data_IF_257939083305
#
_entry.id   IF_257939083305
#
_cell.length_a   1.000
_cell.length_b   1.000
_cell.length_c   1.000
_cell.angle_alpha   90.00
_cell.angle_beta   90.00
_cell.angle_gamma   90.00
#
_symmetry.space_group_name_H-M   'P 1'
#
loop_
_entity.id
_entity.type
_entity.pdbx_description
1 polymer ?
#
# COMPACT_ATOMS: atom_id res chain seq x y z
N UNK A 1 -21.19 25.81 -6.21
CA UNK A 1 -22.56 25.58 -5.83
C UNK A 1 -22.59 25.10 -3.95
N UNK A 2 -22.47 25.28 -3.05
CA UNK A 2 -22.31 24.40 -1.53
C UNK A 2 -23.49 23.52 -1.68
N UNK A 3 -22.92 21.80 -1.98
CA UNK A 3 -23.59 20.95 -1.86
C UNK A 3 -24.86 21.15 0.08
N UNK A 4 -25.83 20.78 -0.16
CA UNK A 4 -26.36 20.49 1.60
C UNK A 4 -26.04 19.52 1.88
N UNK A 5 -26.10 19.70 3.14
CA UNK A 5 -25.84 18.99 4.30
C UNK A 5 -26.68 17.03 3.90
N UNK A 6 -27.70 17.48 3.59
CA UNK A 6 -28.30 16.56 3.65
C UNK A 6 -27.94 15.61 1.92
N UNK A 7 -27.54 16.29 0.89
CA UNK A 7 -27.45 15.97 -0.35
C UNK A 7 -25.96 15.46 -0.01
N UNK A 8 -25.05 15.63 0.72
CA UNK A 8 -24.12 15.44 1.15
C UNK A 8 -23.99 13.67 1.61
N UNK A 9 -24.75 13.47 2.87
CA UNK A 9 -25.26 12.62 3.23
C UNK A 9 -25.49 11.48 2.80
N UNK A 10 -26.58 11.79 2.02
CA UNK A 10 -27.29 10.78 1.63
C UNK A 10 -26.14 10.47 0.17
N UNK A 11 -25.50 11.25 -0.48
CA UNK A 11 -24.18 10.78 -1.17
C UNK A 11 -23.04 9.98 -0.80
N UNK A 12 -23.13 10.48 0.23
CA UNK A 12 -21.69 9.28 1.60
C UNK A 12 -22.51 7.83 1.40
N UNK A 13 -23.74 7.78 1.68
CA UNK A 13 -24.43 6.63 2.20
C UNK A 13 -24.64 5.42 0.79
N UNK A 14 -24.92 6.26 -0.14
CA UNK A 14 -25.15 5.66 -1.95
C UNK A 14 -23.83 5.21 -2.15
N UNK A 15 -22.83 6.07 -1.96
CA UNK A 15 -20.95 5.80 -2.55
C UNK A 15 -20.57 4.66 -1.72
N UNK A 16 -21.27 4.76 -0.76
CA UNK A 16 -20.60 3.28 0.62
C UNK A 16 -21.46 1.96 0.39
N UNK A 17 -22.71 2.06 -0.02
CA UNK A 17 -23.40 1.19 -0.11
C UNK A 17 -24.49 0.88 1.15
N UNK A 18 -24.48 1.54 1.88
CA UNK A 18 -24.87 1.47 3.09
C UNK A 18 -25.98 1.85 4.02
N UNK A 19 -26.93 0.74 4.23
CA UNK A 19 -28.23 1.30 4.84
C UNK A 19 -27.82 2.42 6.27
N UNK A 20 -29.01 3.48 6.21
CA UNK A 20 -28.60 4.67 7.75
C UNK A 20 -27.96 3.87 8.91
N UNK A 21 -28.37 2.82 9.14
CA UNK A 21 -28.12 2.02 10.67
C UNK A 21 -26.72 1.89 10.57
N UNK A 22 -25.95 0.87 9.57
CA UNK A 22 -25.03 0.71 9.24
C UNK A 22 -23.89 1.91 9.18
N UNK A 23 -24.09 3.21 8.42
CA UNK A 23 -23.98 4.10 8.40
C UNK A 23 -23.66 4.92 9.55
N UNK A 24 -24.80 4.89 10.23
CA UNK A 24 -24.47 5.48 12.00
C UNK A 24 -23.79 5.09 12.64
N UNK A 25 -23.61 3.45 12.78
CA UNK A 25 -22.73 2.67 13.55
C UNK A 25 -21.34 3.11 13.03
N UNK A 26 -21.18 2.85 12.20
CA UNK A 26 -19.54 3.17 11.03
C UNK A 26 -18.84 4.70 11.07
N UNK A 27 -19.83 5.73 11.84
CA UNK A 27 -19.19 6.73 11.89
C UNK A 27 -19.76 7.63 13.35
N UNK A 28 -19.79 6.54 14.17
CA UNK A 28 -19.81 5.95 15.80
C UNK A 28 -21.24 7.21 16.19
N UNK A 29 -22.14 7.22 15.52
CA UNK A 29 -23.00 8.33 16.27
C UNK A 29 -24.31 7.36 16.23
N UNK A 30 -25.44 7.97 17.19
CA UNK A 30 -26.86 7.07 17.24
C UNK A 30 -27.82 7.65 16.24
N UNK A 31 -28.02 6.50 15.56
CA UNK A 31 -29.13 6.60 14.60
C UNK A 31 -30.30 8.22 14.36
N UNK A 32 -30.71 8.44 15.46
CA UNK A 32 -31.33 9.89 15.79
C UNK A 32 -30.58 10.44 15.57
N UNK A 33 -29.62 10.80 15.58
CA UNK A 33 -28.79 12.50 15.39
C UNK A 33 -28.50 12.19 13.62
N UNK A 34 -27.87 10.89 13.26
CA UNK A 34 -27.75 11.00 11.96
C UNK A 34 -29.40 11.75 10.94
N UNK A 35 -30.27 11.01 11.37
CA UNK A 35 -31.68 11.25 10.87
C UNK A 35 -32.03 12.63 11.74
N UNK A 36 -31.62 13.64 12.43
CA UNK A 36 -31.81 14.86 12.43
C UNK A 36 -31.10 16.11 11.19
N UNK A 37 -29.69 15.19 11.52
CA UNK A 37 -28.96 15.52 9.98
C UNK A 37 -29.55 15.71 8.21
N UNK A 38 -30.35 14.76 8.34
CA UNK A 38 -30.81 14.86 6.99
C UNK A 38 -32.10 15.35 7.11
N UNK A 39 -32.70 16.18 7.93
CA UNK A 39 -33.72 16.96 7.25
C UNK A 39 -33.10 18.15 6.87
N UNK A 40 -34.13 18.61 5.78
CA UNK A 40 -34.05 19.93 5.15
C UNK A 40 -33.60 20.84 6.38
N UNK A 41 -32.34 22.21 5.86
CA UNK A 41 -32.12 22.93 6.61
C UNK A 41 -33.23 23.70 7.03
N UNK A 42 -34.57 23.85 6.89
CA UNK A 42 -35.41 24.51 7.40
C UNK A 42 -36.51 24.19 8.17
N UNK A 43 -36.26 22.86 8.45
CA UNK A 43 -37.12 21.92 9.64
C UNK A 43 -36.69 22.52 10.71
N UNK A 44 -37.76 22.97 11.64
CA UNK A 44 -37.37 22.98 13.53
C UNK A 44 -36.54 21.37 14.37
N UNK A 45 -36.65 20.74 13.70
CA UNK A 45 -35.31 19.38 14.32
C UNK A 45 -34.38 19.24 13.29
N UNK A 46 -33.92 20.17 12.33
CA UNK A 46 -32.81 20.32 11.48
C UNK A 46 -31.46 20.15 12.74
N UNK A 47 -30.38 19.73 12.74
CA UNK A 47 -29.14 20.15 13.50
C UNK A 47 -28.09 20.12 12.56
N UNK A 48 -26.80 21.06 12.65
CA UNK A 48 -25.87 21.02 11.80
C UNK A 48 -24.85 19.77 12.42
N UNK A 49 -24.37 19.22 11.41
CA UNK A 49 -23.37 18.14 11.42
C UNK A 49 -22.01 18.66 12.31
N UNK A 50 -21.83 18.64 12.97
CA UNK A 50 -20.06 18.72 13.31
C UNK A 50 -19.57 18.42 12.16
N UNK A 51 -18.07 19.68 12.11
CA UNK A 51 -16.91 19.75 11.26
C UNK A 51 -16.27 18.31 11.03
N UNK A 52 -15.79 17.64 12.87
CA UNK A 52 -15.29 16.59 12.55
C UNK A 52 -15.86 15.68 11.89
N UNK A 53 -16.70 15.60 11.68
CA UNK A 53 -18.12 14.26 11.51
C UNK A 53 -18.07 14.30 9.88
N UNK A 54 -17.71 15.77 9.67
CA UNK A 54 -18.05 15.76 8.11
C UNK A 54 -17.17 15.34 7.28
N UNK A 55 -15.69 15.88 7.78
CA UNK A 55 -14.57 15.51 7.69
C UNK A 55 -14.03 14.13 7.73
N UNK A 56 -14.48 13.17 9.01
CA UNK A 56 -14.47 11.91 8.74
C UNK A 56 -15.43 11.43 7.94
N UNK A 57 -16.40 11.48 7.90
CA UNK A 57 -17.28 11.03 5.94
C UNK A 57 -16.81 11.16 5.17
N UNK A 58 -16.00 12.51 4.56
CA UNK A 58 -15.37 12.20 3.61
C UNK A 58 -14.16 11.59 3.27
N UNK A 59 -13.38 11.59 4.26
CA UNK A 59 -12.93 10.17 4.46
C UNK A 59 -12.88 9.05 4.15
N UNK A 60 -14.44 8.86 5.10
CA UNK A 60 -14.48 7.38 4.49
C UNK A 60 -15.29 6.95 3.12
N UNK A 61 -15.60 7.85 2.69
CA UNK A 61 -15.89 8.03 1.19
C UNK A 61 -15.07 8.13 0.20
N UNK A 62 -13.82 8.64 0.52
CA UNK A 62 -12.95 8.69 -0.07
C UNK A 62 -11.59 7.33 -0.25
N UNK A 63 -11.96 6.85 0.86
CA UNK A 63 -11.07 5.55 1.10
C UNK A 63 -12.03 4.39 0.69
N UNK A 64 -13.04 4.65 0.56
CA UNK A 64 -14.09 3.64 -0.26
C UNK A 64 -14.08 3.41 -1.39
N UNK A 65 -14.57 4.73 -2.17
CA UNK A 65 -14.19 4.89 -3.60
C UNK A 65 -12.94 4.28 -4.07
N UNK A 66 -11.51 4.71 -3.30
CA UNK A 66 -10.56 3.84 -3.80
C UNK A 66 -9.90 2.36 -3.25
N UNK A 67 -10.85 1.78 -2.46
CA UNK A 67 -11.09 0.41 -2.73
C UNK A 67 -12.10 -0.06 -3.43
N UNK A 68 -13.12 0.38 -3.77
CA UNK A 68 -13.91 0.01 -4.96
C UNK A 68 -12.81 0.04 -6.27
N UNK A 69 -12.34 1.22 -6.14
CA UNK A 69 -11.89 1.15 -7.95
C UNK A 69 -10.42 0.37 -7.96
N UNK A 70 -9.51 0.00 -6.90
CA UNK A 70 -8.75 -1.04 -6.85
C UNK A 70 -9.31 -2.13 -6.64
N UNK A 71 -10.36 -2.85 -6.07
CA UNK A 71 -11.37 -3.92 -6.18
C UNK A 71 -11.62 -4.51 -7.67
N UNK A 72 -12.45 -3.31 -8.02
CA UNK A 72 -13.24 -3.38 -9.15
C UNK A 72 -12.23 -3.76 -10.21
N UNK A 73 -10.84 -3.11 -10.61
CA UNK A 73 -9.72 -3.40 -11.37
C UNK A 73 -9.28 -4.83 -11.40
N UNK A 74 -9.60 -5.06 -9.89
CA UNK A 74 -8.39 -6.36 -9.92
C UNK A 74 -10.41 -7.34 -9.78
N UNK A 75 -10.89 -7.26 -10.03
CA UNK A 75 -12.72 -8.58 -10.29
C UNK A 75 -12.56 -8.65 -11.98
N UNK A 76 -12.24 -7.85 -12.89
CA UNK A 76 -13.00 -7.92 -14.12
C UNK A 76 -12.17 -8.19 -15.45
N UNK A 77 -10.65 -8.89 -14.96
CA UNK A 77 -9.85 -8.97 -16.17
C UNK A 77 -9.33 -10.83 -15.81
N UNK A 78 -8.67 -11.46 -16.89
CA UNK A 78 -7.88 -12.73 -16.80
C UNK A 78 -6.85 -12.12 -15.38
N UNK A 79 -6.03 -12.94 -14.54
CA UNK A 79 -5.51 -12.67 -13.39
C UNK A 79 -4.10 -12.23 -13.90
N UNK A 80 -3.61 -11.98 -15.48
CA UNK A 80 -2.13 -11.66 -15.66
C UNK A 80 -2.87 -10.01 -16.02
N UNK A 81 -3.39 -9.39 -16.62
CA UNK A 81 -4.58 -8.50 -16.41
C UNK A 81 -4.95 -7.50 -15.71
N UNK A 82 -5.54 -8.14 -14.40
CA UNK A 82 -5.80 -7.92 -12.58
C UNK A 82 -4.29 -7.42 -12.24
N UNK A 83 -3.29 -7.88 -12.02
CA UNK A 83 -1.72 -7.54 -12.14
C UNK A 83 -1.42 -6.27 -12.79
N UNK A 84 -1.34 -6.18 -13.93
CA UNK A 84 -0.68 -5.56 -15.34
C UNK A 84 -1.75 -4.36 -15.40
N UNK A 85 -2.18 -3.91 -14.82
CA UNK A 85 -3.18 -2.54 -14.63
C UNK A 85 -2.44 -1.19 -14.88
N UNK A 86 -2.42 -1.17 -16.56
CA UNK A 86 -1.58 0.14 -17.05
C UNK A 86 -0.29 0.42 -16.66
N UNK A 87 0.85 -0.42 -17.22
CA UNK A 87 2.45 -0.21 -16.95
C UNK A 87 2.79 -0.91 -16.18
N UNK A 88 4.03 -1.15 -16.30
CA UNK A 88 5.30 -1.69 -15.71
C UNK A 88 4.74 -1.32 -14.20
N UNK A 89 4.28 -1.41 -13.33
CA UNK A 89 4.16 -1.73 -11.88
C UNK A 89 5.19 -1.33 -11.25
N UNK A 90 6.61 -1.13 -11.22
CA UNK A 90 7.92 -1.58 -10.38
C UNK A 90 8.06 -0.77 -9.31
N UNK A 91 7.92 -1.38 -8.21
CA UNK A 91 8.75 -0.53 -7.15
C UNK A 91 10.45 -0.65 -6.89
N UNK A 92 11.16 -0.30 -7.73
CA UNK A 92 12.36 -0.49 -8.02
C UNK A 92 13.34 1.03 -6.80
N UNK A 93 12.77 1.98 -6.37
CA UNK A 93 13.63 3.33 -6.19
C UNK A 93 12.95 3.88 -5.18
N UNK A 94 12.96 4.67 -3.99
CA UNK A 94 11.87 5.85 -3.34
C UNK A 94 11.85 6.73 -4.63
N UNK A 95 12.82 7.55 -5.72
CA UNK A 95 12.26 8.39 -6.45
C UNK A 95 11.17 8.21 -7.28
N UNK A 96 10.24 7.03 -7.46
CA UNK A 96 9.20 6.62 -8.19
C UNK A 96 8.16 7.84 -7.81
N UNK A 97 8.48 7.99 -6.25
CA UNK A 97 7.26 8.87 -5.38
C UNK A 97 6.87 10.10 -5.22
N UNK A 98 5.89 10.68 -5.73
CA UNK A 98 5.69 12.10 -5.09
C UNK A 98 5.19 11.80 -3.60
N UNK A 99 4.59 13.36 -3.01
CA UNK A 99 4.42 13.28 -2.02
C UNK A 99 2.71 13.20 -2.06
N UNK A 100 1.98 13.18 -2.80
CA UNK A 100 0.57 12.47 -3.32
C UNK A 100 0.64 11.28 -3.34
N UNK A 101 1.39 10.57 -4.48
CA UNK A 101 1.69 8.82 -4.17
C UNK A 101 1.80 8.40 -3.03
N UNK A 102 2.83 8.99 -2.04
CA UNK A 102 3.35 8.07 -1.09
C UNK A 102 1.76 8.41 0.11
N UNK A 103 1.05 9.47 -0.25
CA UNK A 103 0.43 9.67 0.47
C UNK A 103 -1.53 8.72 0.37
N UNK A 104 -1.55 8.34 -0.96
CA UNK A 104 -2.15 7.46 -1.50
C UNK A 104 -1.99 6.11 -1.05
N UNK A 105 -0.65 5.72 -1.30
CA UNK A 105 -0.42 4.81 -0.87
C UNK A 105 -0.70 4.51 0.62
N UNK A 106 -0.24 5.37 1.76
CA UNK A 106 -0.35 5.45 2.96
C UNK A 106 -2.10 4.96 3.25
N UNK A 107 -2.72 5.80 2.54
CA UNK A 107 -4.14 5.36 3.02
C UNK A 107 -4.98 3.68 2.40
N UNK A 108 -3.69 3.33 1.35
CA UNK A 108 -3.95 1.91 1.71
C UNK A 108 -3.45 1.40 2.05
N UNK A 109 -2.11 1.55 3.04
CA UNK A 109 -2.16 0.64 3.53
C UNK A 109 -2.63 0.46 5.45
N UNK A 110 -3.24 1.97 5.06
CA UNK A 110 -4.30 1.93 6.50
C UNK A 110 -5.81 1.09 6.51
N UNK A 111 -6.55 1.22 5.20
CA UNK A 111 -7.00 -0.12 4.54
C UNK A 111 -6.76 -1.65 5.28
N UNK A 112 -5.43 -1.60 4.44
CA UNK A 112 -4.87 -3.33 4.79
C UNK A 112 -4.44 -3.41 6.82
N UNK A 113 -4.71 -2.70 7.34
CA UNK A 113 -4.47 -3.28 8.78
C UNK A 113 -5.46 -3.71 9.58
N UNK A 114 -6.63 -3.51 9.05
CA UNK A 114 -7.71 -4.94 9.87
C UNK A 114 -7.08 -6.49 8.87
N UNK A 115 -6.65 -6.48 7.83
CA UNK A 115 -5.94 -7.59 6.82
C UNK A 115 -4.66 -8.54 7.90
N UNK A 116 -4.02 -7.13 7.76
CA UNK A 116 -2.65 -7.44 8.62
C UNK A 116 -2.83 -8.02 10.21
N UNK A 117 -3.58 -7.46 10.85
CA UNK A 117 -3.68 -7.89 12.31
C UNK A 117 -4.89 -9.20 12.30
N UNK A 118 -5.38 -9.63 11.08
CA UNK A 118 -6.02 -10.70 11.21
C UNK A 118 -7.59 -10.32 11.61
N UNK A 119 -7.92 -9.46 11.70
CA UNK A 119 -9.63 -9.38 11.54
C UNK A 119 -10.80 -9.08 10.90
N UNK A 120 -10.28 -9.15 9.63
CA UNK A 120 -10.61 -9.51 8.56
C UNK A 120 -9.82 -10.57 7.06
N UNK A 121 -10.76 -11.16 6.43
CA UNK A 121 -9.72 -12.16 5.40
C UNK A 121 -9.83 -11.30 4.09
N UNK A 122 -9.24 -11.24 3.30
CA UNK A 122 -9.00 -11.02 1.97
C UNK A 122 -8.77 -11.89 1.29
N UNK A 123 -8.84 -11.97 -0.16
CA UNK A 123 -8.97 -12.83 -1.17
C UNK A 123 -8.58 -11.85 -3.02
N UNK A 124 -8.12 -10.85 -2.51
CA UNK A 124 -7.99 -9.93 -4.18
C UNK A 124 -6.66 -10.88 -4.42
N UNK A 125 -6.04 -11.71 -4.22
CA UNK A 125 -4.66 -12.28 -4.91
C UNK A 125 -5.37 -13.48 -5.04
N UNK A 126 -6.14 -14.12 -4.81
CA UNK A 126 -6.64 -15.71 -5.37
C UNK A 126 -6.29 -16.01 -6.55
N UNK A 127 -5.62 -17.19 -6.57
CA UNK A 127 -4.53 -17.50 -7.57
C UNK A 127 -3.29 -16.95 -8.25
N UNK A 128 -3.26 -15.96 -7.56
CA UNK A 128 -2.28 -15.29 -8.20
C UNK A 128 -0.85 -15.68 -7.19
N UNK A 129 0.39 -16.20 -7.93
CA UNK A 129 1.61 -16.36 -7.26
C UNK A 129 2.51 -15.36 -7.61
N UNK A 130 3.41 -15.56 -6.23
CA UNK A 130 4.58 -14.36 -5.82
C UNK A 130 5.55 -15.18 -5.75
N UNK A 131 6.60 -14.78 -6.61
CA UNK A 131 7.90 -15.43 -6.71
C UNK A 131 8.70 -14.73 -5.55
N UNK A 132 9.32 -15.02 -4.35
CA UNK A 132 9.72 -14.48 -3.44
C UNK A 132 10.96 -15.18 -3.65
N UNK A 133 12.02 -14.04 -4.33
CA UNK A 133 13.35 -14.42 -4.91
C UNK A 133 14.63 -13.82 -3.99
N UNK A 134 15.09 -14.31 -3.23
CA UNK A 134 16.43 -13.30 -2.08
C UNK A 134 17.09 -14.20 -2.11
N UNK A 135 18.46 -13.54 -3.26
CA UNK A 135 19.61 -14.33 -3.56
C UNK A 135 20.67 -13.71 -2.30
N UNK A 136 20.01 -12.65 -1.29
CA UNK A 136 20.67 -12.02 0.32
C UNK A 136 20.28 -12.77 0.77
N UNK A 137 20.72 -12.93 1.89
CA UNK A 137 19.86 -13.40 3.26
C UNK A 137 19.23 -12.45 3.91
N UNK A 138 17.85 -12.95 4.18
CA UNK A 138 16.64 -11.75 4.86
C UNK A 138 15.75 -12.66 5.45
N UNK A 139 15.49 -13.05 6.81
CA UNK A 139 14.36 -13.74 7.45
C UNK A 139 12.99 -12.53 7.47
N UNK A 140 13.23 -11.43 8.24
CA UNK A 140 12.24 -10.90 7.88
C UNK A 140 11.44 -10.19 7.04
N UNK A 141 12.55 -9.71 5.81
CA UNK A 141 11.79 -9.21 5.06
C UNK A 141 10.80 -9.80 3.77
N UNK A 142 12.18 -11.66 4.01
CA UNK A 142 11.22 -12.25 3.23
C UNK A 142 10.16 -13.10 3.60
N UNK A 143 10.06 -13.37 4.84
CA UNK A 143 8.84 -13.90 5.37
C UNK A 143 7.83 -12.41 5.29
N UNK A 144 7.89 -11.13 5.64
CA UNK A 144 6.85 -9.78 5.69
C UNK A 144 6.29 -10.15 4.28
N UNK A 145 7.28 -10.01 3.02
CA UNK A 145 6.17 -10.11 1.95
C UNK A 145 5.45 -11.63 1.51
N UNK A 146 5.95 -12.89 1.86
CA UNK A 146 5.52 -13.89 1.78
C UNK A 146 3.93 -14.06 2.00
N UNK A 147 4.20 -13.36 4.09
CA UNK A 147 3.00 -13.40 4.13
C UNK A 147 2.10 -12.66 4.22
N UNK A 148 2.23 -11.51 3.60
CA UNK A 148 1.52 -10.72 2.90
C UNK A 148 0.62 -11.38 2.14
N UNK A 149 1.23 -11.45 0.97
CA UNK A 149 0.65 -11.93 -0.45
C UNK A 149 -0.07 -13.17 0.22
N UNK A 150 0.06 -13.98 0.76
CA UNK A 150 -0.78 -15.19 1.62
C UNK A 150 -1.90 -14.53 2.23
N UNK A 151 -2.01 -13.41 2.80
CA UNK A 151 -3.04 -12.51 3.74
C UNK A 151 -4.06 -12.09 2.57
N UNK A 152 -3.56 -12.45 1.24
CA UNK A 152 -4.33 -11.26 0.48
C UNK A 152 -5.11 -12.36 -0.58
N UNK A 153 -4.81 -13.80 -0.38
CA UNK A 153 -5.73 -15.17 -0.67
C UNK A 153 -4.59 -15.55 -1.97
N UNK A 154 -3.51 -15.09 -1.84
CA UNK A 154 -2.11 -15.43 -2.79
C UNK A 154 -1.26 -16.84 -2.84
N UNK A 155 -0.46 -17.28 -3.42
CA UNK A 155 0.70 -18.27 -3.45
C UNK A 155 2.07 -18.02 -3.42
N UNK A 156 2.85 -18.43 -2.69
CA UNK A 156 4.37 -18.08 -2.72
C UNK A 156 5.43 -19.62 -2.79
N UNK A 157 6.28 -18.79 -4.36
CA UNK A 157 6.83 -19.60 -5.00
C UNK A 157 8.38 -19.09 -3.89
N UNK A 158 8.85 -19.40 -3.15
CA UNK A 158 9.94 -18.93 -1.97
C UNK A 158 11.21 -20.03 -2.99
N UNK A 159 12.63 -19.14 -3.21
CA UNK A 159 13.94 -19.23 -3.37
C UNK A 159 14.36 -18.73 -2.20
N UNK A 160 15.61 -19.27 -2.22
CA UNK A 160 16.93 -18.33 -0.82
C UNK A 160 18.01 -19.04 -1.66
N UNK A 161 18.72 -17.95 -1.45
CA UNK A 161 20.45 -18.51 -1.26
C UNK A 161 21.44 -18.47 -3.00
N UNK A 162 22.15 -18.49 -3.40
CA UNK A 162 22.32 -17.93 -4.58
C UNK A 162 23.35 -19.53 -4.60
N UNK A 163 23.42 -19.69 -4.20
CA UNK A 163 24.50 -21.36 -4.78
C UNK A 163 23.37 -22.37 -4.71
N UNK A 164 22.43 -22.16 -4.55
CA UNK A 164 20.98 -23.06 -5.04
C UNK A 164 20.33 -22.72 -6.48
N UNK A 165 20.40 -21.47 -6.89
CA UNK A 165 20.50 -21.01 -7.97
C UNK A 165 20.91 -21.57 -8.95
N UNK A 166 20.50 -21.28 -10.33
CA UNK A 166 20.56 -21.64 -11.59
C UNK A 166 21.98 -20.59 -11.93
N UNK A 167 21.91 -19.09 -11.18
CA UNK A 167 22.30 -17.88 -11.52
C UNK A 167 24.22 -18.64 -10.78
N UNK A 168 24.04 -19.32 -9.61
CA UNK A 168 25.40 -20.11 -9.57
C UNK A 168 25.87 -20.59 -10.83
N UNK A 169 25.39 -21.63 -12.16
CA UNK A 169 25.73 -22.58 -12.62
C UNK A 169 26.11 -21.12 -13.80
N UNK A 170 25.93 -20.58 -13.49
CA UNK A 170 26.26 -18.78 -14.87
C UNK A 170 24.93 -18.57 -15.54
N UNK A 171 23.98 -18.74 -15.12
CA UNK A 171 22.68 -18.46 -15.80
C UNK A 171 22.32 -17.17 -15.79
N UNK A 172 22.36 -15.94 -16.90
CA UNK A 172 22.34 -14.04 -16.38
C UNK A 172 20.95 -13.97 -15.23
N UNK A 173 20.82 -12.82 -15.09
CA UNK A 173 19.99 -12.50 -14.18
C UNK A 173 18.59 -11.58 -15.54
N UNK A 174 19.39 -12.01 -16.99
CA UNK A 174 18.19 -11.59 -17.33
C UNK A 174 16.88 -12.94 -18.06
N UNK A 175 17.90 -14.12 -18.30
CA UNK A 175 17.57 -15.22 -18.48
C UNK A 175 16.74 -15.92 -17.06
N UNK A 176 17.33 -16.04 -16.19
CA UNK A 176 16.58 -16.25 -14.53
C UNK A 176 15.11 -15.09 -14.62
N UNK A 177 15.30 -13.92 -15.09
CA UNK A 177 13.97 -13.18 -14.89
C UNK A 177 12.98 -13.52 -16.01
N UNK A 178 13.31 -13.88 -17.39
CA UNK A 178 12.62 -14.75 -18.44
C UNK A 178 11.73 -15.41 -18.11
N UNK A 179 12.44 -16.59 -17.26
CA UNK A 179 11.96 -17.85 -17.00
C UNK A 179 11.02 -17.66 -15.72
N UNK A 180 11.63 -16.91 -14.52
CA UNK A 180 10.39 -16.79 -13.80
C UNK A 180 9.36 -15.96 -13.56
N UNK A 181 8.98 -15.33 -14.44
CA UNK A 181 8.16 -14.21 -15.17
C UNK A 181 6.99 -15.29 -16.19
N UNK A 182 7.74 -16.41 -16.48
CA UNK A 182 6.63 -17.16 -16.91
C UNK A 182 6.17 -18.30 -15.73
N UNK A 183 6.41 -18.23 -14.87
CA UNK A 183 5.67 -18.94 -13.52
C UNK A 183 5.12 -18.34 -12.68
N UNK A 184 5.15 -17.17 -12.44
CA UNK A 184 4.63 -16.20 -11.46
C UNK A 184 3.83 -15.48 -11.59
N UNK A 185 2.99 -14.36 -11.11
CA UNK A 185 2.73 -12.95 -11.41
C UNK A 185 3.01 -11.65 -11.15
N UNK A 186 3.84 -11.89 -9.91
CA UNK A 186 4.92 -10.72 -9.43
C UNK A 186 5.95 -11.34 -8.69
N UNK A 187 7.12 -10.36 -8.92
CA UNK A 187 8.31 -10.81 -8.05
C UNK A 187 8.89 -10.00 -6.88
N UNK A 188 9.30 -10.31 -5.61
CA UNK A 188 10.22 -9.63 -5.02
C UNK A 188 11.40 -9.71 -4.80
N UNK A 189 12.36 -9.14 -5.37
CA UNK A 189 13.72 -9.18 -5.47
C UNK A 189 14.49 -8.76 -4.40
N UNK A 190 15.71 -9.72 -3.55
CA UNK A 190 16.45 -9.24 -2.96
C UNK A 190 18.13 -9.90 -3.34
N UNK A 191 19.02 -8.85 -3.82
CA UNK A 191 20.13 -9.31 -4.41
C UNK A 191 21.21 -8.58 -3.79
N UNK A 192 22.20 -9.09 -3.28
CA UNK A 192 23.24 -8.12 -2.68
C UNK A 192 24.24 -7.35 -3.86
N UNK A 193 24.46 -7.73 -5.15
CA UNK A 193 24.55 -6.23 -5.83
C UNK A 193 23.86 -5.01 -6.48
N UNK A 194 24.30 -4.09 -6.23
CA UNK A 194 23.42 -2.92 -6.80
C UNK A 194 23.13 -2.80 -8.34
N UNK A 195 22.14 -2.58 -8.42
CA UNK A 195 21.23 -2.71 -10.13
C UNK A 195 20.67 -4.34 -10.56
N UNK A 196 20.89 -5.35 -9.71
CA UNK A 196 20.46 -6.07 -10.23
C UNK A 196 18.99 -6.44 -9.80
N UNK A 197 18.53 -5.89 -9.06
CA UNK A 197 16.81 -5.78 -9.15
C UNK A 197 16.28 -5.18 -10.62
N UNK A 198 17.24 -3.85 -10.92
CA UNK A 198 16.70 -3.28 -12.13
C UNK A 198 16.77 -4.20 -13.43
N UNK A 199 17.51 -4.75 -13.33
CA UNK A 199 17.95 -5.75 -14.76
C UNK A 199 16.96 -6.29 -14.39
N UNK A 200 16.46 -7.52 -13.66
CA UNK A 200 15.11 -8.45 -13.38
C UNK A 200 14.39 -7.76 -14.32
N UNK A 201 14.03 -6.30 -13.18
CA UNK A 201 12.66 -5.48 -13.64
C UNK A 201 12.50 -5.08 -15.65
N UNK A 202 14.09 -4.93 -15.73
CA UNK A 202 13.46 -4.81 -17.21
C UNK A 202 13.25 -6.07 -18.07
N UNK A 203 14.03 -7.20 -17.52
CA UNK A 203 13.75 -8.33 -18.40
C UNK A 203 12.60 -8.84 -18.37
N UNK A 204 11.45 -8.48 -17.54
CA UNK A 204 10.39 -9.20 -17.68
C UNK A 204 8.98 -8.42 -17.24
N UNK A 205 7.70 -9.17 -18.01
CA UNK A 205 6.83 -7.87 -18.13
C UNK A 205 5.59 -7.94 -17.12
N UNK A 206 5.99 -9.05 -15.81
CA UNK A 206 5.30 -8.77 -14.60
C UNK A 206 5.68 -7.58 -13.62
N UNK A 207 4.99 -7.07 -12.13
CA UNK A 207 5.39 -6.52 -11.66
C UNK A 207 6.63 -7.19 -10.51
N UNK A 208 7.53 -6.23 -10.39
CA UNK A 208 8.91 -6.47 -9.50
C UNK A 208 8.96 -5.32 -8.15
N UNK A 209 9.48 -6.07 -7.41
CA UNK A 209 9.51 -5.04 -6.15
C UNK A 209 10.80 -5.38 -5.63
N UNK A 210 11.62 -4.04 -5.17
CA UNK A 210 12.38 -3.78 -4.75
C UNK A 210 12.70 -4.50 -3.15
N UNK A 211 13.27 -5.36 -2.75
CA UNK A 211 13.41 -6.01 -1.45
C UNK A 211 14.93 -5.80 -0.47
N UNK A 212 15.69 -5.03 -1.26
CA UNK A 212 17.44 -4.68 -1.09
C UNK A 212 18.10 -5.03 -2.24
N UNK A 213 18.92 -4.01 -2.74
CA UNK A 213 19.51 -3.82 -4.14
C UNK A 213 21.33 -3.72 -3.28
N UNK A 214 21.56 -4.57 -3.11
CA UNK A 214 22.55 -4.23 -2.49
C UNK A 214 23.34 -3.29 -1.74
N UNK A 215 24.03 -2.30 -1.59
CA UNK A 215 24.56 -1.12 -0.55
C UNK A 215 23.01 0.40 -1.33
N UNK A 216 22.65 -0.23 -2.40
CA UNK A 216 21.99 0.81 -3.05
C UNK A 216 20.47 0.78 -1.93
N UNK A 217 19.15 0.51 -2.58
CA UNK A 217 17.93 0.90 -2.28
C UNK A 217 17.14 0.15 -1.61
N UNK A 218 16.16 0.22 -0.48
CA UNK A 218 15.28 -0.49 -0.01
C UNK A 218 13.91 0.45 0.15
N UNK A 219 13.50 0.59 -1.28
CA UNK A 219 11.85 1.64 -1.05
C UNK A 219 10.85 1.11 -0.14
N UNK A 220 10.51 -0.18 0.14
CA UNK A 220 9.48 -0.27 0.89
C UNK A 220 9.84 -0.67 2.31
N UNK A 221 11.07 -0.52 2.61
CA UNK A 221 11.43 -0.28 4.01
C UNK A 221 11.39 1.09 4.33
N UNK A 222 11.87 2.01 3.46
CA UNK A 222 11.96 3.99 3.69
C UNK A 222 10.37 3.97 3.63
N UNK A 223 9.78 3.53 2.97
CA UNK A 223 8.14 3.51 3.00
C UNK A 223 7.21 3.18 4.27
N UNK A 224 7.83 2.19 4.48
CA UNK A 224 7.50 1.40 5.80
C UNK A 224 7.64 2.34 7.30
N UNK A 225 9.12 3.06 7.29
CA UNK A 225 9.74 3.98 8.05
C UNK A 225 8.77 5.12 8.10
N UNK A 226 8.86 5.92 6.91
CA UNK A 226 8.12 6.91 6.60
C UNK A 226 6.60 6.44 7.22
N UNK A 227 5.94 5.69 7.00
CA UNK A 227 4.62 5.31 7.80
C UNK A 227 4.44 5.27 9.11
N UNK A 228 5.11 4.78 9.34
CA UNK A 228 5.58 4.81 11.09
C UNK A 228 5.54 6.38 11.93
N UNK A 229 6.60 6.53 11.19
CA UNK A 229 6.98 8.25 11.51
C UNK A 229 6.03 8.74 11.38
N UNK A 230 4.88 9.23 10.38
CA UNK A 230 3.78 9.84 10.23
C UNK A 230 2.55 9.28 11.34
N UNK A 231 2.45 8.26 11.57
CA UNK A 231 2.02 7.00 12.18
C UNK A 231 1.76 7.74 13.72
N UNK A 232 2.70 7.83 13.84
CA UNK A 232 3.27 8.21 15.76
C UNK A 232 3.20 9.77 15.82
N UNK A 233 3.86 10.43 14.79
CA UNK A 233 3.49 12.16 14.89
C UNK A 233 2.33 12.02 14.98
N UNK A 234 1.33 11.74 14.30
CA UNK A 234 -0.12 11.94 14.45
C UNK A 234 -0.77 11.37 15.68
N UNK A 235 -0.34 10.69 16.39
CA UNK A 235 -0.69 9.81 17.70
C UNK A 235 -0.24 10.97 18.62
N UNK A 236 0.65 11.82 18.30
CA UNK A 236 1.37 12.82 19.13
C UNK A 236 0.53 14.20 19.24
N UNK A 237 -0.34 14.21 18.04
CA UNK A 237 -1.12 15.78 17.62
C UNK A 237 0.27 16.32 16.70
N UNK A 238 1.26 16.05 16.19
CA UNK A 238 2.26 16.52 15.60
C UNK A 238 1.98 16.16 14.33
N UNK A 239 2.53 17.49 13.79
CA UNK A 239 2.70 17.83 12.14
C UNK A 239 3.90 17.46 11.74
N UNK A 240 4.31 16.45 10.75
CA UNK A 240 5.30 16.02 9.97
C UNK A 240 6.36 16.85 9.29
N UNK A 241 5.69 18.44 9.17
CA UNK A 241 6.57 19.01 8.36
C UNK A 241 7.30 20.05 9.07
N UNK A 242 8.53 20.32 8.74
CA UNK A 242 9.18 20.93 9.69
C UNK A 242 9.81 19.60 10.80
N UNK A 243 9.58 18.69 11.07
CA UNK A 243 10.39 18.21 12.00
C UNK A 243 11.84 17.60 11.91
N UNK A 244 12.10 17.39 12.92
CA UNK A 244 13.91 17.50 13.28
C UNK A 244 13.56 15.41 13.46
N UNK A 245 14.25 15.23 12.59
CA UNK A 245 14.64 13.34 12.47
C UNK A 245 15.78 13.33 12.70
N UNK A 246 16.50 12.37 13.83
CA UNK A 246 17.98 12.00 14.42
C UNK A 246 18.16 10.56 13.79
N UNK A 247 18.69 10.46 12.79
CA UNK A 247 19.59 9.06 11.90
C UNK A 247 20.54 8.58 12.62
N UNK A 248 20.85 7.72 13.24
CA UNK A 248 21.76 7.17 14.65
C UNK A 248 22.41 5.76 13.70
N UNK A 249 23.28 5.35 13.50
CA UNK A 249 23.96 4.16 13.02
C UNK A 249 24.98 4.20 11.81
N UNK A 250 24.95 3.24 11.48
CA UNK A 250 25.96 3.06 9.92
C UNK A 250 25.25 4.09 8.81
N UNK A 251 25.63 5.39 9.04
CA UNK A 251 24.95 6.14 7.51
C UNK A 251 25.75 6.19 6.56
N UNK A 252 26.95 5.18 6.33
CA UNK A 252 27.52 5.15 5.28
C UNK A 252 27.07 4.05 4.26
N UNK A 253 26.59 2.97 4.78
CA UNK A 253 26.07 1.69 4.03
C UNK A 253 24.89 1.51 4.37
N UNK A 254 24.27 2.21 5.12
CA UNK A 254 22.92 1.59 5.46
C UNK A 254 21.61 2.10 4.93
N UNK A 255 21.55 1.37 3.64
CA UNK A 255 20.56 1.67 1.83
C UNK A 255 19.30 1.89 2.91
N UNK A 256 18.56 1.89 3.77
CA UNK A 256 17.45 2.53 4.26
C UNK A 256 17.64 3.54 4.54
N UNK A 257 18.88 4.27 5.42
CA UNK A 257 18.98 5.51 5.68
C UNK A 257 19.27 6.56 4.33
N UNK A 258 19.58 6.16 3.62
CA UNK A 258 19.64 6.84 2.27
C UNK A 258 18.17 6.65 1.17
N UNK A 259 17.59 5.50 1.78
CA UNK A 259 16.23 5.60 1.02
C UNK A 259 14.98 6.55 1.76
N UNK A 260 15.27 6.08 3.49
CA UNK A 260 14.27 7.14 3.95
C UNK A 260 14.90 8.71 4.06
N UNK A 261 16.01 9.09 3.94
CA UNK A 261 16.57 10.43 3.34
C UNK A 261 15.92 10.95 2.21
N UNK A 262 15.96 10.18 1.42
CA UNK A 262 15.45 10.73 0.01
C UNK A 262 13.73 10.93 -0.06
N UNK A 263 13.36 9.85 0.53
CA UNK A 263 11.96 10.16 0.81
C UNK A 263 11.47 10.97 2.13
N UNK A 264 12.04 11.34 2.70
CA UNK A 264 12.02 12.52 3.84
C UNK A 264 11.88 14.28 3.37
N UNK A 265 12.94 14.23 2.30
CA UNK A 265 12.99 15.57 1.41
C UNK A 265 11.94 15.69 0.46
N UNK A 266 10.66 14.93 0.05
CA UNK A 266 9.80 15.34 -0.69
C UNK A 266 8.64 15.57 0.48
N UNK A 267 8.47 15.50 1.94
CA UNK A 267 7.61 14.82 2.76
C UNK A 267 7.80 15.72 3.87
N UNK A 268 8.86 16.18 4.18
CA UNK A 268 9.28 16.84 5.88
C UNK A 268 10.22 18.39 5.32
#
# INVERSE_FOLDING_TARGET
MTISQQAFLRDAMRRLNLTRDVFATRIGVKRRALDTWLLPEGSQEFRAMPEVVQRFVSEIVQNGVLLEKYTQSVQDGPLRERIAVEGKHQLLSVDQFTRESVEDLFRVADMMQPIARRQKVSRVLEGAVLGNLFFEASTRTRVSFGSAFCRLGGSVCDTTGFTFSSMAKGESIYDTSRVMSGYVDAMVIRHPDQGSVAEFARATNIPVVNGGDGPGEHPSQALLDLYTILTEFSRLGKLLDGAHIAMVGDLKYGRTVHSLIKLSLIHI
#
